data_IF_851016032054
#
_entry.id   IF_851016032054
#
_cell.length_a   1.000
_cell.length_b   1.000
_cell.length_c   1.000
_cell.angle_alpha   90.00
_cell.angle_beta   90.00
_cell.angle_gamma   90.00
#
_symmetry.space_group_name_H-M   'P 1'
#
loop_
_entity.id
_entity.type
_entity.pdbx_description
1 polymer ?
#
# COMPACT_ATOMS: atom_id res chain seq x y z
N UNK A 1 -16.60 -18.85 25.65
CA UNK A 1 -16.61 -17.90 24.37
C UNK A 1 -15.46 -16.73 24.69
N UNK A 2 -14.68 -17.27 26.01
CA UNK A 2 -12.95 -16.56 26.13
C UNK A 2 -11.80 -17.57 25.99
N UNK A 3 -12.19 -18.84 26.13
CA UNK A 3 -11.42 -20.17 25.69
C UNK A 3 -11.14 -20.27 24.12
N UNK A 4 -12.36 -19.88 23.87
CA UNK A 4 -12.30 -19.83 22.28
C UNK A 4 -11.65 -18.96 21.44
N UNK A 5 -11.65 -17.57 21.63
CA UNK A 5 -11.03 -16.56 21.54
C UNK A 5 -9.72 -16.50 21.70
N UNK A 6 -9.48 -17.26 23.10
CA UNK A 6 -8.00 -17.39 22.87
C UNK A 6 -7.55 -18.40 22.10
N UNK A 7 -7.68 -19.47 21.56
CA UNK A 7 -7.47 -20.58 20.63
C UNK A 7 -7.36 -20.64 19.13
N UNK A 8 -8.02 -19.18 18.73
CA UNK A 8 -8.31 -18.42 17.53
C UNK A 8 -6.65 -17.43 17.58
N UNK A 9 -7.06 -16.59 18.42
CA UNK A 9 -6.01 -15.92 18.22
C UNK A 9 -4.72 -15.58 18.53
N UNK A 10 -4.73 -16.76 19.61
CA UNK A 10 -3.25 -17.02 20.32
C UNK A 10 -2.40 -15.72 21.26
N UNK A 11 -3.05 -14.86 22.11
CA UNK A 11 -2.55 -13.91 23.02
C UNK A 11 -1.20 -14.58 23.52
N UNK A 12 -0.22 -14.04 23.10
CA UNK A 12 1.27 -13.87 23.76
C UNK A 12 1.46 -13.03 25.25
N UNK A 13 0.58 -11.85 24.71
CA UNK A 13 1.35 -10.32 26.10
C UNK A 13 -0.11 -10.45 26.87
N UNK A 14 0.36 -9.44 27.71
CA UNK A 14 -1.08 -8.84 29.15
C UNK A 14 -2.30 -8.39 27.87
N UNK A 15 -1.37 -7.22 27.01
CA UNK A 15 -2.14 -6.53 26.63
C UNK A 15 -3.33 -7.20 25.57
N UNK A 16 -2.70 -8.41 24.73
CA UNK A 16 -3.45 -9.21 23.75
C UNK A 16 -4.19 -9.93 24.67
N UNK A 17 -4.03 -10.60 26.10
CA UNK A 17 -5.38 -10.88 26.24
C UNK A 17 -6.11 -10.36 26.99
N UNK A 18 -6.34 -8.91 27.27
CA UNK A 18 -7.44 -8.16 27.81
C UNK A 18 -8.01 -7.43 26.90
N UNK A 19 -7.92 -7.86 25.45
CA UNK A 19 -8.59 -7.76 24.21
C UNK A 19 -9.95 -8.73 23.98
N UNK A 20 -9.63 -10.10 24.75
CA UNK A 20 -10.44 -11.14 24.47
C UNK A 20 -11.31 -10.66 25.45
N UNK A 21 -13.00 -10.85 24.46
CA UNK A 21 -14.07 -10.84 24.85
C UNK A 21 -14.33 -11.79 26.85
N UNK A 22 -14.46 -11.31 27.78
CA UNK A 22 -14.67 -11.56 28.94
C UNK A 22 -13.52 -11.52 29.60
N UNK A 23 -12.52 -11.61 29.41
CA UNK A 23 -10.66 -11.75 30.11
C UNK A 23 -10.91 -9.63 30.26
N UNK A 24 -11.28 -9.59 31.77
CA UNK A 24 -11.18 -8.53 32.45
C UNK A 24 -10.08 -8.27 33.04
N UNK A 25 -9.33 -6.82 33.61
CA UNK A 25 -8.31 -6.87 34.17
C UNK A 25 -7.77 -7.11 35.24
N UNK A 26 -8.93 -7.84 36.06
CA UNK A 26 -8.51 -8.69 36.94
C UNK A 26 -8.52 -9.84 36.79
N UNK A 27 -8.65 -10.31 35.91
CA UNK A 27 -8.32 -11.74 35.87
C UNK A 27 -7.59 -12.01 34.88
N UNK A 28 -6.95 -10.81 33.72
CA UNK A 28 -5.32 -11.06 33.40
C UNK A 28 -4.44 -11.00 34.37
N UNK A 29 -4.69 -9.99 35.50
CA UNK A 29 -3.95 -9.82 36.54
C UNK A 29 -3.71 -10.63 37.11
N UNK A 30 -4.76 -12.16 37.48
CA UNK A 30 -4.78 -12.95 38.45
C UNK A 30 -4.27 -13.96 38.15
N UNK A 31 -4.71 -14.38 36.79
CA UNK A 31 -4.04 -15.67 35.70
C UNK A 31 -3.71 -15.80 34.50
N UNK A 32 -3.38 -14.61 34.32
CA UNK A 32 -2.81 -14.17 32.56
C UNK A 32 -1.28 -14.79 32.49
N UNK A 33 -0.24 -14.46 33.58
CA UNK A 33 0.73 -15.23 32.98
C UNK A 33 1.12 -16.29 33.20
N UNK A 34 0.14 -17.56 33.90
CA UNK A 34 -0.05 -18.69 33.45
C UNK A 34 -0.57 -19.16 31.89
N UNK A 35 -1.39 -18.56 31.95
CA UNK A 35 -1.95 -18.63 30.43
C UNK A 35 -1.25 -18.08 29.23
N UNK A 36 -1.09 -16.98 29.42
CA UNK A 36 0.06 -16.72 28.71
C UNK A 36 1.64 -17.71 28.49
N UNK A 37 1.84 -17.99 29.29
CA UNK A 37 3.64 -18.88 29.06
C UNK A 37 2.73 -20.76 28.13
N UNK A 38 1.21 -20.67 28.70
CA UNK A 38 0.77 -22.10 28.26
C UNK A 38 1.04 -21.99 26.47
N UNK A 39 0.23 -20.92 26.30
CA UNK A 39 0.11 -20.19 24.75
C UNK A 39 1.11 -19.65 23.78
N UNK A 40 2.13 -19.08 24.29
CA UNK A 40 3.74 -19.12 23.97
C UNK A 40 4.24 -20.28 23.79
N UNK A 41 4.30 -21.08 24.72
CA UNK A 41 5.21 -22.19 24.55
C UNK A 41 4.59 -22.98 23.77
N UNK A 42 3.06 -23.34 23.32
CA UNK A 42 2.38 -24.05 22.68
C UNK A 42 2.51 -22.92 20.19
N UNK A 43 2.46 -21.84 20.89
CA UNK A 43 2.81 -20.89 19.27
C UNK A 43 4.18 -21.60 19.26
N UNK A 44 5.22 -21.24 19.82
CA UNK A 44 6.31 -21.63 19.26
C UNK A 44 6.40 -22.75 18.48
N UNK A 45 6.37 -24.22 19.89
CA UNK A 45 6.25 -25.42 19.64
C UNK A 45 5.82 -26.01 18.58
N UNK A 46 4.06 -25.09 17.92
CA UNK A 46 3.40 -25.75 16.45
C UNK A 46 3.89 -24.61 15.36
N UNK A 47 4.79 -23.77 15.52
CA UNK A 47 5.53 -22.58 14.43
C UNK A 47 4.18 -22.03 14.21
N UNK A 48 3.06 -21.59 15.03
CA UNK A 48 1.86 -21.04 14.58
C UNK A 48 2.45 -19.40 14.16
N UNK A 49 1.72 -19.27 13.20
CA UNK A 49 1.71 -17.68 12.76
C UNK A 49 0.31 -17.15 13.05
N UNK A 50 0.14 -16.25 14.06
CA UNK A 50 -0.63 -15.74 14.64
C UNK A 50 -1.15 -14.61 13.77
N UNK A 51 -2.31 -14.41 13.38
CA UNK A 51 -3.36 -13.23 13.28
C UNK A 51 -2.99 -11.91 13.04
N UNK A 52 -2.50 -11.53 14.27
CA UNK A 52 -1.46 -10.37 14.46
C UNK A 52 -0.43 -10.02 13.91
N UNK A 53 0.38 -11.24 14.14
CA UNK A 53 1.84 -11.54 13.33
C UNK A 53 2.02 -10.76 11.96
N UNK A 54 0.76 -11.57 11.21
CA UNK A 54 0.74 -10.92 10.01
C UNK A 54 0.11 -9.84 9.80
N UNK A 55 -0.43 -8.91 10.29
CA UNK A 55 -0.75 -7.79 10.27
C UNK A 55 0.40 -6.71 10.34
N UNK A 56 0.96 -7.07 11.36
CA UNK A 56 2.62 -6.64 11.25
C UNK A 56 3.28 -6.36 10.17
N UNK A 57 3.46 -8.16 9.98
CA UNK A 57 4.70 -8.45 8.79
C UNK A 57 3.83 -7.92 7.41
N UNK A 58 2.41 -7.37 7.50
CA UNK A 58 1.79 -7.07 6.30
C UNK A 58 2.12 -5.25 6.08
N UNK A 59 2.08 -4.95 7.08
CA UNK A 59 2.21 -3.12 7.41
C UNK A 59 3.86 -2.77 6.74
N UNK A 60 4.87 -3.74 7.62
CA UNK A 60 5.82 -3.75 7.55
C UNK A 60 6.80 -3.80 5.72
N UNK A 61 5.92 -4.65 5.08
CA UNK A 61 6.37 -4.89 4.18
C UNK A 61 6.02 -3.64 3.09
N UNK A 62 4.71 -2.96 3.18
CA UNK A 62 4.38 -2.01 2.56
C UNK A 62 5.30 -0.82 2.75
N UNK A 63 5.21 -0.44 4.10
CA UNK A 63 6.14 0.60 4.47
C UNK A 63 7.59 0.18 3.88
N UNK A 64 8.71 -0.40 3.50
CA UNK A 64 9.75 -0.76 3.52
C UNK A 64 9.53 -1.21 1.89
N UNK A 65 8.88 -1.30 1.24
CA UNK A 65 8.19 -1.17 -0.65
C UNK A 65 8.05 0.24 -0.58
N UNK A 66 7.15 1.15 0.36
CA UNK A 66 7.11 2.37 -0.42
C UNK A 66 8.33 3.41 -0.14
N UNK A 67 8.92 2.93 0.86
CA UNK A 67 10.55 3.57 0.63
C UNK A 67 11.07 3.17 -0.56
N UNK A 68 11.38 1.64 -0.75
CA UNK A 68 12.13 1.41 -2.02
C UNK A 68 11.51 1.71 -3.40
N UNK A 69 10.63 2.13 -3.58
CA UNK A 69 10.27 2.55 -4.28
C UNK A 69 10.23 4.06 -4.49
N UNK A 70 9.70 5.02 -4.05
CA UNK A 70 10.77 6.70 -3.88
C UNK A 70 12.18 6.62 -3.81
N UNK A 71 12.83 6.15 -3.22
CA UNK A 71 14.19 5.74 -3.48
C UNK A 71 14.61 4.98 -4.84
N UNK A 72 14.11 4.40 -5.42
CA UNK A 72 14.30 4.09 -7.05
C UNK A 72 14.19 5.11 -7.85
N UNK A 73 12.86 6.03 -7.63
CA UNK A 73 12.15 7.00 -8.79
C UNK A 73 13.17 8.25 -8.33
N UNK A 74 13.87 8.21 -7.04
CA UNK A 74 14.87 9.43 -6.95
C UNK A 74 16.30 9.37 -7.39
N UNK A 75 16.39 7.96 -7.81
CA UNK A 75 17.73 7.62 -8.43
C UNK A 75 17.74 7.55 -10.13
N UNK A 76 16.17 7.83 -10.67
CA UNK A 76 15.60 7.99 -11.81
C UNK A 76 15.76 6.33 -12.37
N UNK A 77 15.48 5.08 -11.72
CA UNK A 77 15.31 3.78 -11.94
C UNK A 77 14.08 4.46 -12.97
N UNK A 78 13.97 3.63 -14.43
CA UNK A 78 12.88 2.86 -15.16
C UNK A 78 11.89 2.29 -14.62
N UNK A 79 10.45 2.84 -14.19
CA UNK A 79 9.28 2.11 -14.12
C UNK A 79 9.08 0.82 -14.74
N UNK A 80 9.22 0.28 -15.58
CA UNK A 80 9.28 -0.62 -16.08
C UNK A 80 10.15 -1.79 -15.21
N UNK A 81 11.60 -1.86 -15.25
CA UNK A 81 12.79 -1.94 -14.63
C UNK A 81 12.59 -2.21 -13.17
N UNK A 82 11.85 -1.34 -12.23
CA UNK A 82 11.32 -0.99 -11.28
C UNK A 82 9.90 -2.09 -10.99
N UNK A 83 9.12 -2.14 -11.81
CA UNK A 83 7.89 -3.20 -11.55
C UNK A 83 8.40 -4.71 -12.14
N UNK A 84 9.20 -4.59 -12.47
CA UNK A 84 9.42 -6.32 -13.14
C UNK A 84 10.80 -7.06 -11.83
N UNK A 85 11.39 -6.07 -11.04
CA UNK A 85 12.49 -6.43 -10.29
C UNK A 85 11.47 -6.63 -8.54
N UNK A 86 10.27 -5.79 -8.85
CA UNK A 86 9.14 -5.98 -7.14
C UNK A 86 8.42 -7.47 -7.79
N UNK A 87 8.45 -7.91 -9.22
CA UNK A 87 7.75 -8.68 -9.48
C UNK A 87 6.23 -8.10 -10.02
N UNK A 88 5.82 -7.39 -10.32
CA UNK A 88 4.66 -6.47 -10.43
C UNK A 88 4.80 -5.89 -11.74
N UNK A 89 3.49 -5.77 -12.21
CA UNK A 89 2.65 -5.14 -13.54
C UNK A 89 2.98 -4.22 -13.90
N UNK A 90 2.90 -3.57 -14.91
CA UNK A 90 3.17 -1.84 -14.74
C UNK A 90 1.71 -1.20 -14.59
N UNK A 91 0.40 -1.57 -14.61
CA UNK A 91 -0.47 -1.57 -13.73
C UNK A 91 -0.32 -1.66 -12.30
N UNK A 92 -0.01 -2.61 -11.47
CA UNK A 92 0.20 -2.68 -10.37
C UNK A 92 1.68 -1.43 -9.71
N UNK A 93 2.32 -1.13 -10.59
CA UNK A 93 3.41 -0.35 -9.76
C UNK A 93 2.86 1.01 -10.09
N UNK A 94 1.59 1.45 -10.75
CA UNK A 94 1.01 2.51 -11.16
C UNK A 94 -0.10 2.73 -9.59
N UNK A 95 -0.67 1.53 -9.50
CA UNK A 95 -1.43 1.75 -8.38
C UNK A 95 -0.70 1.93 -6.93
N UNK A 96 0.44 1.71 -6.65
CA UNK A 96 1.32 1.45 -5.70
C UNK A 96 1.67 3.07 -5.83
N UNK A 97 1.95 3.31 -6.50
CA UNK A 97 2.36 5.52 -7.01
C UNK A 97 1.52 6.21 -6.57
N UNK A 98 0.08 5.64 -7.03
CA UNK A 98 -1.27 6.63 -6.67
C UNK A 98 -1.14 6.27 -5.66
N UNK A 99 -0.89 5.26 -4.64
CA UNK A 99 -0.72 5.08 -3.14
C UNK A 99 -0.35 6.13 -2.62
N UNK A 100 0.88 6.29 -2.36
CA UNK A 100 2.12 7.33 -2.10
C UNK A 100 1.50 8.53 -2.54
N UNK A 101 1.61 8.90 -3.71
CA UNK A 101 0.58 10.08 -4.18
C UNK A 101 -0.04 10.68 -3.20
N UNK A 102 -1.27 9.80 -3.17
CA UNK A 102 -2.75 10.26 -2.87
C UNK A 102 -2.29 10.22 -0.92
N UNK A 103 -1.58 9.87 -0.71
CA UNK A 103 -1.01 9.55 0.36
C UNK A 103 -0.37 10.97 1.04
N UNK A 104 0.03 12.09 -0.14
CA UNK A 104 0.91 12.85 0.15
C UNK A 104 2.55 13.22 0.23
N UNK A 105 2.68 11.51 -0.51
CA UNK A 105 4.22 12.17 -0.94
C UNK A 105 4.07 12.70 -2.56
N UNK A 106 5.36 13.40 -2.78
CA UNK A 106 5.89 13.99 -3.82
C UNK A 106 6.71 12.85 -4.49
N UNK A 107 6.52 12.51 -5.85
CA UNK A 107 7.38 11.47 -6.75
C UNK A 107 7.36 12.08 -7.94
N UNK A 108 8.77 12.67 -8.42
CA UNK A 108 8.75 12.48 -9.49
C UNK A 108 9.43 11.93 -10.70
N UNK A 109 8.56 11.27 -11.39
CA UNK A 109 8.37 10.39 -12.65
C UNK A 109 8.32 11.08 -14.29
N UNK A 110 9.02 13.00 -13.80
CA UNK A 110 9.03 13.33 -15.81
C UNK A 110 9.85 12.79 -16.63
N UNK A 111 11.05 11.84 -16.03
CA UNK A 111 12.46 11.74 -16.47
C UNK A 111 11.51 10.05 -17.48
N UNK A 112 10.81 9.54 -16.92
CA UNK A 112 9.99 8.08 -17.36
C UNK A 112 8.71 8.14 -18.47
N UNK A 113 7.80 9.38 -17.86
CA UNK A 113 6.89 10.24 -18.86
C UNK A 113 7.57 10.93 -20.23
N UNK A 114 8.82 11.88 -20.26
CA UNK A 114 9.48 12.12 -21.33
C UNK A 114 10.13 10.65 -22.14
N UNK A 115 10.88 9.58 -21.74
CA UNK A 115 10.86 8.68 -22.65
C UNK A 115 9.49 7.65 -23.21
N UNK A 116 8.23 7.84 -22.70
CA UNK A 116 7.47 6.98 -23.03
C UNK A 116 6.26 7.37 -23.74
N UNK A 117 6.19 9.13 -23.35
CA UNK A 117 5.26 9.97 -23.97
C UNK A 117 5.78 11.09 -25.27
N UNK A 118 5.31 11.26 -25.93
CA UNK A 118 4.87 12.57 -26.94
C UNK A 118 5.37 14.21 -25.89
N UNK A 119 5.80 14.97 -26.14
CA UNK A 119 5.61 15.91 -25.37
C UNK A 119 4.08 16.63 -25.63
N UNK A 120 3.36 16.48 -26.97
CA UNK A 120 2.59 17.12 -27.17
C UNK A 120 0.78 15.63 -26.77
N UNK A 121 1.06 14.69 -26.66
CA UNK A 121 0.15 13.45 -26.35
C UNK A 121 0.30 13.97 -24.31
N UNK A 122 1.60 14.38 -23.31
CA UNK A 122 1.81 15.06 -22.51
C UNK A 122 1.14 15.93 -22.04
N UNK A 123 1.35 17.25 -22.75
CA UNK A 123 0.62 18.17 -22.47
C UNK A 123 -1.11 18.70 -23.12
N UNK A 124 -1.95 17.19 -23.95
CA UNK A 124 -3.48 17.54 -24.03
C UNK A 124 -3.98 16.34 -22.87
N UNK A 125 -3.04 15.66 -22.54
CA UNK A 125 -3.75 14.91 -20.79
C UNK A 125 -4.00 15.69 -20.05
N UNK A 126 -2.40 16.59 -19.78
CA UNK A 126 -2.39 17.30 -18.97
C UNK A 126 -3.54 18.62 -18.65
N UNK A 127 -3.43 19.40 -19.64
CA UNK A 127 -4.37 20.02 -19.54
C UNK A 127 -5.85 19.66 -19.57
N UNK A 128 -6.45 18.51 -19.99
CA UNK A 128 -7.47 17.62 -19.68
C UNK A 128 -7.25 17.67 -18.33
N UNK A 129 -6.90 17.11 -16.77
CA UNK A 129 -7.12 17.52 -15.93
C UNK A 129 -6.88 18.80 -15.15
N UNK A 130 -6.15 19.33 -15.50
CA UNK A 130 -6.32 21.09 -15.64
C UNK A 130 -7.64 21.64 -14.96
N UNK A 131 -8.29 21.50 -16.60
CA UNK A 131 -9.52 21.99 -16.93
C UNK A 131 -10.75 20.60 -16.64
N UNK A 132 -10.68 19.16 -16.19
CA UNK A 132 -11.38 18.96 -15.73
C UNK A 132 -12.01 18.94 -14.88
N UNK A 133 -13.72 19.10 -14.11
CA UNK A 133 -13.91 19.05 -12.92
C UNK A 133 -13.50 18.03 -11.82
N UNK A 134 -13.54 16.52 -12.48
CA UNK A 134 -13.20 15.78 -11.64
C UNK A 134 -11.98 14.82 -11.95
N UNK A 135 -10.96 13.96 -11.73
CA UNK A 135 -10.38 13.15 -11.87
C UNK A 135 -9.90 11.80 -11.86
N UNK A 136 -11.40 11.32 -11.64
CA UNK A 136 -11.43 10.11 -12.34
C UNK A 136 -11.15 10.00 -13.49
N UNK A 137 -10.13 8.25 -13.04
CA UNK A 137 -9.78 7.82 -14.78
C UNK A 137 -11.06 7.27 -15.82
N UNK A 138 -11.77 6.61 -15.08
CA UNK A 138 -12.82 6.35 -16.03
C UNK A 138 -13.22 7.19 -16.96
N UNK A 139 -13.56 8.17 -16.28
CA UNK A 139 -14.30 9.64 -16.99
C UNK A 139 -13.09 10.24 -17.84
N UNK A 140 -11.91 10.38 -17.44
CA UNK A 140 -10.98 10.63 -18.44
C UNK A 140 -10.75 9.83 -19.94
N UNK A 141 -10.78 8.39 -19.74
CA UNK A 141 -10.91 7.75 -20.51
C UNK A 141 -11.91 7.70 -21.16
N UNK A 142 -13.18 8.21 -21.10
CA UNK A 142 -14.47 8.56 -21.63
C UNK A 142 -14.32 9.63 -22.43
N UNK A 143 -13.61 10.35 -22.11
CA UNK A 143 -13.52 12.24 -22.41
C UNK A 143 -12.73 11.84 -23.41
N UNK A 144 -11.25 11.67 -23.05
CA UNK A 144 -10.56 11.54 -24.23
C UNK A 144 -10.08 10.49 -25.23
N UNK A 145 -10.60 9.43 -24.85
CA UNK A 145 -10.95 8.46 -25.88
C UNK A 145 -10.08 6.98 -26.30
N UNK A 146 -10.47 6.04 -25.65
CA UNK A 146 -9.75 4.79 -24.89
C UNK A 146 -9.33 4.36 -26.29
N UNK A 147 -9.69 4.71 -27.76
CA UNK A 147 -8.58 4.60 -28.91
C UNK A 147 -8.07 5.21 -28.96
N UNK A 148 -7.47 6.49 -29.05
CA UNK A 148 -6.55 7.65 -28.88
C UNK A 148 -5.48 7.70 -27.81
N UNK A 149 -5.96 7.28 -26.54
CA UNK A 149 -4.86 7.14 -25.50
C UNK A 149 -4.73 6.03 -25.00
N UNK A 150 -3.76 5.56 -24.39
CA UNK A 150 -3.27 4.76 -23.74
C UNK A 150 -2.71 4.59 -22.06
N UNK A 151 -4.39 3.57 -21.48
CA UNK A 151 -4.80 3.88 -19.76
C UNK A 151 -2.94 4.00 -18.94
N UNK A 152 -2.27 3.63 -19.57
CA UNK A 152 -1.02 3.63 -18.72
C UNK A 152 -0.84 5.30 -18.67
N UNK A 153 -0.65 5.79 -20.50
CA UNK A 153 0.21 7.25 -20.39
C UNK A 153 -0.92 8.24 -19.60
N UNK A 154 -2.22 7.93 -19.48
CA UNK A 154 -3.06 8.66 -18.73
C UNK A 154 -2.98 8.86 -17.36
N UNK A 155 -2.45 7.46 -17.00
CA UNK A 155 -2.12 7.33 -15.52
C UNK A 155 -0.92 8.05 -15.18
N UNK A 156 0.17 8.08 -16.08
CA UNK A 156 1.43 8.53 -15.74
C UNK A 156 0.89 9.93 -15.60
N UNK A 157 0.73 10.83 -15.85
CA UNK A 157 0.28 12.30 -16.27
C UNK A 157 -0.53 12.29 -15.24
N UNK A 158 -1.50 12.07 -14.93
CA UNK A 158 -2.36 12.35 -13.69
C UNK A 158 -1.94 12.01 -12.35
N UNK A 159 -0.99 11.09 -12.12
CA UNK A 159 0.15 10.74 -11.11
C UNK A 159 1.15 12.37 -10.75
N UNK A 160 1.56 12.71 -12.25
CA UNK A 160 2.15 13.72 -12.32
C UNK A 160 1.26 15.17 -11.99
N UNK A 161 0.10 15.33 -12.80
CA UNK A 161 -0.61 16.44 -12.05
C UNK A 161 -1.46 16.50 -10.44
N UNK A 162 -1.80 15.52 -9.93
CA UNK A 162 -1.50 15.24 -8.37
C UNK A 162 0.00 15.59 -7.71
N UNK A 163 0.78 15.04 -8.32
CA UNK A 163 2.12 15.93 -7.30
C UNK A 163 2.65 17.40 -7.82
N UNK A 164 2.13 17.52 -8.91
CA UNK A 164 1.95 19.41 -9.22
C UNK A 164 0.99 20.06 -8.24
N UNK A 165 -0.39 19.76 -8.01
CA UNK A 165 -1.14 20.31 -7.16
C UNK A 165 -1.19 20.11 -5.33
N UNK A 166 -0.10 19.28 -5.29
CA UNK A 166 -0.09 19.01 -3.91
C UNK A 166 1.30 20.62 -3.56
N UNK A 167 1.02 21.36 -4.15
CA UNK A 167 2.29 22.45 -3.78
C UNK A 167 1.12 23.16 -3.69
#
# INVERSE_FOLDING_TARGET
PSLEAMATTYPITMEELMTIPGVGVSKAKRYGDEFLRVIKEYVEENEIIRPEDLRIRTVAKKSTRKKQIIAAIDRRVDLDDLAESNGMSMEEMLDELEAIVFSGTKVNINYFIEEVLDPDEEEEIYDYFKNAESDDLKTAMDELGEDYYDVIHVRLVRIKFHCDLGN
#
